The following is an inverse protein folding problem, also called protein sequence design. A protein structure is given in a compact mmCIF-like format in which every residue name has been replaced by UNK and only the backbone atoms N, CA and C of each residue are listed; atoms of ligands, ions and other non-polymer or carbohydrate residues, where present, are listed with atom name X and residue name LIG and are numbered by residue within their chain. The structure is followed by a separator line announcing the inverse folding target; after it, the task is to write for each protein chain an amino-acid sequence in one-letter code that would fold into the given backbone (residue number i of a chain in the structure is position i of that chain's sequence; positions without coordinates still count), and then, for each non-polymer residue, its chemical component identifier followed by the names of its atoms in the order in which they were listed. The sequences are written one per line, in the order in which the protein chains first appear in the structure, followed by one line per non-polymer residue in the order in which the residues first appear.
data_IF_676206054254
#
_entry.id   IF_676206054254
#
_cell.length_a   1.000
_cell.length_b   1.000
_cell.length_c   1.000
_cell.angle_alpha   90.00
_cell.angle_beta   90.00
_cell.angle_gamma   90.00
#
_symmetry.space_group_name_H-M   'P 1'
#
loop_
_entity.id
_entity.type
_entity.pdbx_description
1 polymer ?
#
# COMPACT_ATOMS: atom_id res chain seq x y z
N UNK A 1 -39.91 8.37 46.21
CA UNK A 1 -41.39 9.07 45.58
C UNK A 1 -40.39 8.94 43.98
N UNK A 2 -40.57 7.88 43.28
CA UNK A 2 -41.24 7.54 42.20
C UNK A 2 -40.67 7.93 41.27
N UNK A 3 -40.11 6.74 40.30
CA UNK A 3 -40.84 6.04 39.17
C UNK A 3 -40.80 7.16 37.81
N UNK A 4 -40.48 6.08 36.66
CA UNK A 4 -41.21 5.42 36.12
C UNK A 4 -40.72 5.52 34.88
N UNK A 5 -39.80 4.84 34.14
CA UNK A 5 -40.10 3.36 32.79
C UNK A 5 -40.81 3.66 32.11
N UNK A 6 -40.19 3.36 31.13
CA UNK A 6 -41.06 2.67 29.44
C UNK A 6 -41.19 3.94 28.47
N UNK A 7 -40.92 3.20 27.35
CA UNK A 7 -41.07 1.91 26.59
C UNK A 7 -40.52 2.06 25.35
N UNK A 8 -40.16 0.73 24.90
CA UNK A 8 -39.47 0.29 23.42
C UNK A 8 -40.51 0.51 22.23
N UNK A 9 -40.47 1.00 21.29
CA UNK A 9 -41.09 0.39 20.45
C UNK A 9 -40.54 0.23 18.86
N UNK A 10 -40.07 -1.02 18.30
CA UNK A 10 -40.05 -1.55 17.07
C UNK A 10 -40.91 -1.07 16.00
N UNK A 11 -39.90 -0.64 15.24
CA UNK A 11 -41.15 -0.68 13.84
C UNK A 11 -40.64 -1.52 12.93
N UNK A 12 -41.03 -2.67 12.66
CA UNK A 12 -41.10 -3.63 11.68
C UNK A 12 -41.57 -2.60 10.10
N UNK A 13 -40.77 -2.82 9.39
CA UNK A 13 -40.92 -2.14 8.10
C UNK A 13 -40.87 -3.64 7.19
N UNK A 14 -41.90 -4.29 6.98
CA UNK A 14 -42.30 -4.80 5.93
C UNK A 14 -42.39 -4.39 4.66
N UNK A 15 -41.60 -5.22 3.37
CA UNK A 15 -41.64 -5.08 1.85
C UNK A 15 -42.08 -5.87 1.57
N UNK A 16 -43.41 -5.79 0.98
CA UNK A 16 -44.10 -6.37 0.08
C UNK A 16 -43.75 -6.89 -1.22
N UNK A 17 -43.43 -7.83 -1.82
CA UNK A 17 -44.08 -8.38 -3.28
C UNK A 17 -44.67 -8.31 -4.16
N UNK A 18 -44.45 -7.41 -5.30
CA UNK A 18 -45.38 -7.16 -5.69
C UNK A 18 -45.01 -8.23 -7.31
N UNK A 19 -45.37 -9.27 -7.94
CA UNK A 19 -45.02 -10.42 -8.75
C UNK A 19 -45.43 -9.42 -10.12
N UNK A 20 -44.18 -10.29 -11.05
CA UNK A 20 -44.59 -10.77 -12.35
C UNK A 20 -44.37 -9.61 -13.31
N UNK A 21 -43.47 -9.80 -14.08
CA UNK A 21 -43.13 -9.11 -15.79
C UNK A 21 -41.88 -10.39 -16.03
N UNK A 22 -42.55 -11.53 -16.97
CA UNK A 22 -41.61 -12.22 -17.94
C UNK A 22 -40.86 -11.43 -18.89
N UNK A 23 -39.47 -11.73 -18.82
CA UNK A 23 -38.46 -11.09 -20.30
C UNK A 23 -37.67 -12.38 -20.14
N UNK A 24 -37.56 -12.83 -20.97
CA UNK A 24 -36.73 -13.76 -21.75
C UNK A 24 -35.34 -13.91 -21.29
N UNK A 25 -34.71 -14.98 -20.68
CA UNK A 25 -32.95 -14.39 -20.50
C UNK A 25 -32.37 -15.18 -21.83
N UNK A 26 -31.81 -14.54 -22.32
CA UNK A 26 -30.60 -14.62 -23.21
C UNK A 26 -28.95 -15.13 -22.23
N UNK A 27 -28.75 -16.87 -22.96
CA UNK A 27 -27.75 -17.53 -22.46
C UNK A 27 -26.23 -16.92 -22.42
N UNK A 28 -26.63 -15.80 -22.55
CA UNK A 28 -24.86 -15.22 -22.35
C UNK A 28 -24.29 -14.96 -21.11
N UNK A 29 -24.77 -14.64 -19.70
CA UNK A 29 -24.60 -13.78 -18.83
C UNK A 29 -23.70 -15.17 -17.47
N UNK A 30 -23.91 -16.12 -17.72
CA UNK A 30 -23.22 -16.99 -16.93
C UNK A 30 -21.99 -17.34 -16.71
N UNK A 31 -21.18 -16.77 -17.99
CA UNK A 31 -20.11 -17.04 -17.99
C UNK A 31 -18.69 -16.22 -17.58
N UNK A 32 -19.16 -14.95 -17.05
CA UNK A 32 -18.99 -14.05 -16.60
C UNK A 32 -18.36 -14.09 -14.96
N UNK A 33 -19.39 -14.53 -14.27
CA UNK A 33 -19.51 -14.52 -13.21
C UNK A 33 -18.49 -15.25 -12.05
N UNK A 34 -18.30 -16.83 -12.83
CA UNK A 34 -17.41 -17.62 -12.24
C UNK A 34 -16.03 -17.17 -12.78
N UNK A 35 -15.38 -16.42 -13.16
CA UNK A 35 -14.23 -15.76 -13.19
C UNK A 35 -13.38 -15.00 -12.27
N UNK A 36 -14.90 -14.29 -11.93
CA UNK A 36 -14.59 -13.14 -10.75
C UNK A 36 -14.56 -13.73 -9.18
N UNK A 37 -15.06 -14.91 -9.16
CA UNK A 37 -15.14 -15.33 -7.82
C UNK A 37 -13.90 -16.38 -7.59
N UNK A 38 -13.51 -17.08 -8.50
CA UNK A 38 -12.44 -17.42 -8.77
C UNK A 38 -11.14 -16.50 -8.37
N UNK A 39 -11.02 -15.45 -8.63
CA UNK A 39 -9.79 -14.65 -8.67
C UNK A 39 -10.04 -14.11 -7.01
N UNK A 40 -11.18 -13.73 -6.62
CA UNK A 40 -11.09 -13.04 -5.44
C UNK A 40 -11.22 -13.94 -4.51
N UNK A 41 -11.42 -15.45 -4.39
CA UNK A 41 -11.45 -16.53 -3.52
C UNK A 41 -9.59 -16.85 -3.75
N UNK A 42 -8.64 -16.49 -4.81
CA UNK A 42 -7.25 -16.61 -4.77
C UNK A 42 -6.55 -15.62 -4.27
N UNK A 43 -7.07 -14.16 -4.27
CA UNK A 43 -6.65 -13.19 -3.55
C UNK A 43 -7.31 -13.71 -2.21
N UNK A 44 -7.80 -14.08 -1.33
CA UNK A 44 -8.22 -14.48 -0.14
C UNK A 44 -7.09 -15.86 0.44
N UNK A 45 -6.51 -16.48 -0.62
CA UNK A 45 -6.10 -17.29 -0.10
C UNK A 45 -4.25 -17.13 0.21
N UNK A 46 -4.14 -15.96 -0.56
CA UNK A 46 -2.56 -15.42 -0.97
C UNK A 46 -2.88 -14.50 0.66
N UNK A 47 -3.83 -14.09 1.48
CA UNK A 47 -3.68 -13.04 3.16
C UNK A 47 -3.37 -14.16 3.94
N UNK A 48 -3.66 -15.50 4.23
CA UNK A 48 -3.92 -16.24 5.04
C UNK A 48 -2.42 -17.09 5.14
N UNK A 49 -1.21 -16.38 5.03
CA UNK A 49 0.05 -16.76 5.34
C UNK A 49 0.12 -16.27 7.23
N UNK A 50 -0.29 -17.64 7.98
CA UNK A 50 -0.30 -17.12 9.56
C UNK A 50 1.02 -16.65 9.84
N UNK A 51 1.35 -14.95 10.13
CA UNK A 51 2.10 -15.28 10.47
C UNK A 51 2.33 -15.60 12.01
N UNK A 52 3.29 -16.79 12.42
CA UNK A 52 3.48 -16.93 13.87
C UNK A 52 4.04 -15.91 14.14
N UNK A 53 3.63 -15.37 15.19
CA UNK A 53 4.42 -14.30 15.95
C UNK A 53 5.48 -15.09 16.60
N UNK A 54 6.82 -14.67 15.73
CA UNK A 54 7.83 -15.41 16.78
C UNK A 54 8.56 -14.10 17.62
N UNK A 55 8.92 -14.73 18.92
CA UNK A 55 9.54 -13.70 19.96
C UNK A 55 10.86 -13.23 19.76
N UNK A 56 10.74 -11.79 19.86
CA UNK A 56 12.18 -11.63 19.81
C UNK A 56 13.50 -11.94 20.30
N UNK A 57 14.42 -12.44 19.45
CA UNK A 57 15.62 -12.84 20.28
C UNK A 57 16.52 -11.94 21.05
N UNK A 58 16.95 -11.75 22.05
CA UNK A 58 17.92 -10.92 22.75
C UNK A 58 17.48 -9.59 23.07
N UNK A 59 18.63 -8.37 23.25
CA UNK A 59 18.55 -6.92 23.41
C UNK A 59 18.39 -6.35 21.56
N UNK A 60 17.60 -5.51 21.71
CA UNK A 60 17.26 -4.88 20.19
C UNK A 60 18.55 -4.81 20.12
N UNK A 61 18.94 -4.70 18.65
CA UNK A 61 20.43 -4.17 17.80
C UNK A 61 20.01 -2.30 17.73
N UNK A 62 18.78 -2.25 17.46
CA UNK A 62 19.07 -0.91 17.04
C UNK A 62 16.96 -0.93 17.12
N UNK A 63 16.51 0.13 17.61
CA UNK A 63 14.83 1.27 17.74
C UNK A 63 14.76 2.41 17.47
N UNK A 64 13.77 2.53 16.87
CA UNK A 64 13.35 3.88 16.13
C UNK A 64 11.95 3.65 16.41
N UNK A 65 11.42 5.75 16.35
CA UNK A 65 10.19 5.73 16.39
C UNK A 65 10.36 6.26 14.96
N UNK A 66 9.29 6.01 13.99
CA UNK A 66 8.90 6.40 12.88
C UNK A 66 7.57 7.22 12.72
N UNK A 67 7.60 8.39 12.31
CA UNK A 67 6.27 9.23 12.12
C UNK A 67 6.27 8.91 10.24
N UNK A 68 5.48 8.33 9.67
CA UNK A 68 4.99 8.30 8.56
C UNK A 68 4.10 9.81 8.04
N UNK A 69 4.30 10.44 7.05
CA UNK A 69 3.52 11.38 6.94
C UNK A 69 3.08 11.22 4.94
N UNK A 70 2.21 11.81 4.47
CA UNK A 70 1.51 11.73 3.51
C UNK A 70 2.66 12.01 2.25
N UNK A 71 3.72 12.65 2.67
CA UNK A 71 4.83 12.97 1.55
C UNK A 71 5.87 11.73 1.39
N UNK A 72 5.95 10.90 2.15
CA UNK A 72 6.47 9.64 2.80
C UNK A 72 5.72 8.53 1.71
N UNK A 73 5.07 8.07 1.91
CA UNK A 73 3.58 7.27 1.01
C UNK A 73 3.93 7.74 0.07
N UNK A 74 3.62 8.94 -0.66
CA UNK A 74 3.74 9.37 -2.06
C UNK A 74 5.18 9.17 -2.48
N UNK A 75 6.20 9.88 -1.68
CA UNK A 75 7.70 9.28 -2.60
C UNK A 75 7.66 6.99 -2.54
N UNK A 76 7.00 6.57 -2.17
CA UNK A 76 7.13 4.78 -1.95
C UNK A 76 6.13 5.04 -3.12
N UNK A 77 5.03 5.21 -3.31
CA UNK A 77 4.01 5.28 -4.40
C UNK A 77 4.17 5.25 -5.46
N UNK A 78 5.07 6.71 -5.91
CA UNK A 78 5.51 6.83 -6.68
C UNK A 78 6.25 6.30 -7.55
N UNK A 79 7.35 5.73 -6.51
CA UNK A 79 8.58 5.15 -6.70
C UNK A 79 8.51 3.46 -7.12
N UNK A 80 7.14 3.06 -6.34
CA UNK A 80 6.15 2.10 -6.28
C UNK A 80 5.71 1.67 -8.23
N UNK A 81 5.42 2.62 -8.36
CA UNK A 81 4.56 2.81 -10.11
C UNK A 81 5.64 3.29 -10.95
N UNK A 82 6.16 3.56 -10.71
CA UNK A 82 7.31 3.62 -12.03
C UNK A 82 8.34 3.21 -12.22
N UNK A 83 8.83 2.16 -11.42
CA UNK A 83 9.24 0.95 -11.34
C UNK A 83 8.35 -0.22 -11.85
N UNK A 84 7.01 -0.18 -11.86
CA UNK A 84 6.81 -1.11 -12.35
C UNK A 84 5.99 -1.11 -14.42
N UNK A 85 5.83 -2.35 -14.79
CA UNK A 85 5.51 -1.52 -16.30
C UNK A 85 4.75 -1.07 -16.83
N UNK A 86 3.84 -1.12 -16.09
CA UNK A 86 2.34 -0.48 -16.51
C UNK A 86 2.52 1.41 -16.28
N UNK A 87 2.68 1.95 -15.27
CA UNK A 87 3.11 2.66 -15.01
C UNK A 87 4.40 3.50 -15.88
N UNK A 88 4.96 3.28 -16.15
CA UNK A 88 5.87 3.16 -17.35
C UNK A 88 6.01 3.65 -18.57
N UNK A 89 5.15 2.40 -19.10
CA UNK A 89 4.26 2.36 -20.07
C UNK A 89 3.37 3.45 -20.68
N UNK A 90 2.40 3.68 -19.51
CA UNK A 90 1.13 4.64 -19.49
C UNK A 90 2.11 6.30 -19.43
N UNK A 91 3.22 6.50 -19.11
CA UNK A 91 4.21 7.68 -19.01
C UNK A 91 4.51 7.83 -20.83
N UNK A 92 5.14 6.77 -21.16
CA UNK A 92 5.72 6.83 -22.45
C UNK A 92 4.57 7.18 -23.81
N UNK A 93 3.44 6.20 -23.23
CA UNK A 93 2.50 6.61 -24.75
C UNK A 93 1.70 8.25 -24.37
N UNK A 94 2.04 8.33 -23.11
CA UNK A 94 1.36 10.52 -22.46
C UNK A 94 2.80 11.24 -23.52
N UNK A 95 3.85 10.92 -23.42
CA UNK A 95 4.71 11.81 -23.42
C UNK A 95 4.59 11.55 -25.17
N UNK A 96 4.53 10.57 -25.84
CA UNK A 96 4.38 10.22 -27.32
C UNK A 96 3.28 10.82 -28.40
N UNK A 97 1.81 10.95 -27.45
CA UNK A 97 1.03 11.68 -27.64
C UNK A 97 1.08 13.39 -27.70
N UNK A 98 2.09 13.85 -26.45
CA UNK A 98 2.38 15.12 -26.62
C UNK A 98 3.53 15.41 -27.56
N UNK A 99 4.24 14.63 -27.90
CA UNK A 99 5.52 14.60 -29.29
C UNK A 99 4.64 14.52 -30.24
N UNK A 100 3.43 13.83 -30.86
CA UNK A 100 2.90 13.58 -32.15
C UNK A 100 1.91 15.14 -32.06
N UNK A 101 1.67 16.20 -31.47
CA UNK A 101 1.15 16.89 -31.10
C UNK A 101 2.02 18.22 -32.07
N UNK A 102 3.35 17.87 -31.43
CA UNK A 102 4.20 19.08 -31.76
C UNK A 102 5.04 18.42 -33.19
N UNK A 103 5.14 17.61 -33.15
CA UNK A 103 5.81 17.02 -34.31
C UNK A 103 5.31 16.92 -35.94
N UNK A 104 3.94 16.57 -35.34
CA UNK A 104 3.00 15.72 -36.84
C UNK A 104 1.85 16.48 -37.00
N UNK A 105 1.78 17.69 -36.58
CA UNK A 105 0.69 18.30 -36.31
C UNK A 105 -0.50 17.88 -36.15
N UNK A 106 -0.59 16.68 -35.26
CA UNK A 106 -1.90 15.97 -34.78
C UNK A 106 -2.44 17.06 -33.84
N UNK A 107 -4.34 16.54 -34.16
CA UNK A 107 -5.45 17.12 -33.86
C UNK A 107 -4.99 17.33 -32.16
N UNK A 108 -5.35 18.90 -31.59
CA UNK A 108 -4.76 19.21 -30.18
C UNK A 108 -5.48 18.36 -29.33
N UNK A 109 -6.32 17.33 -29.58
CA UNK A 109 -6.69 16.49 -28.96
C UNK A 109 -5.42 15.46 -28.06
N UNK A 110 -4.48 15.10 -28.94
CA UNK A 110 -3.51 14.09 -28.31
C UNK A 110 -2.51 15.29 -27.74
N UNK A 111 -2.46 16.17 -27.40
CA UNK A 111 -1.79 17.12 -26.67
C UNK A 111 -2.87 17.32 -25.36
N UNK A 112 -4.03 17.75 -25.38
CA UNK A 112 -4.70 17.23 -24.15
C UNK A 112 -4.85 15.88 -23.62
N UNK A 113 -5.28 14.64 -24.49
CA UNK A 113 -5.31 13.60 -23.61
C UNK A 113 -3.87 13.10 -23.20
N UNK A 114 -2.61 13.03 -24.05
CA UNK A 114 -1.06 13.25 -23.40
C UNK A 114 -0.79 13.52 -22.21
N UNK A 115 -1.25 15.29 -21.79
CA UNK A 115 -1.23 15.53 -20.67
C UNK A 115 -1.93 14.99 -19.50
N UNK A 116 -3.15 14.73 -19.53
CA UNK A 116 -4.03 13.90 -18.63
C UNK A 116 -3.14 12.91 -18.04
N UNK A 117 -3.29 11.44 -19.23
CA UNK A 117 -2.16 10.79 -19.05
C UNK A 117 -1.12 10.57 -18.40
N UNK A 118 -0.32 11.33 -18.41
CA UNK A 118 1.17 12.16 -18.04
C UNK A 118 0.92 12.17 -16.39
N UNK A 119 0.09 13.28 -16.19
CA UNK A 119 -0.39 14.11 -14.82
C UNK A 119 -1.38 13.12 -13.92
N UNK A 120 -1.94 12.25 -15.13
CA UNK A 120 -3.17 11.46 -14.13
C UNK A 120 -2.42 10.39 -12.86
N UNK A 121 -1.45 9.65 -13.06
CA UNK A 121 -0.94 9.06 -12.31
C UNK A 121 -0.80 9.67 -10.97
N UNK A 122 0.80 10.49 -10.94
CA UNK A 122 1.35 11.18 -9.72
C UNK A 122 0.09 12.22 -8.90
N UNK A 123 -0.41 12.97 -9.77
CA UNK A 123 -2.13 13.47 -9.09
C UNK A 123 -3.21 12.07 -8.09
N UNK A 124 -3.55 11.42 -8.80
CA UNK A 124 -4.07 10.55 -8.16
C UNK A 124 -3.37 9.83 -6.95
N UNK A 125 -1.61 9.75 -6.83
CA UNK A 125 -1.07 9.00 -6.20
C UNK A 125 -0.63 10.01 -4.89
N UNK A 126 -0.67 11.46 -4.98
CA UNK A 126 -0.87 12.28 -3.89
C UNK A 126 -1.92 12.61 -3.37
N UNK A 127 -3.47 12.13 -4.05
CA UNK A 127 -4.61 11.98 -3.30
C UNK A 127 -4.42 11.08 -2.42
N UNK A 128 -4.39 9.78 -2.96
CA UNK A 128 -4.32 8.87 -2.02
C UNK A 128 -3.16 8.64 -1.01
N UNK A 129 -2.27 9.11 -1.57
CA UNK A 129 -1.20 9.31 -0.13
C UNK A 129 -1.48 10.49 0.92
N UNK A 130 -2.29 11.51 0.31
CA UNK A 130 -2.88 12.16 1.48
C UNK A 130 -4.11 11.73 2.30
N UNK A 131 -5.14 10.83 1.97
CA UNK A 131 -6.34 10.51 2.47
C UNK A 131 -5.46 9.26 3.21
N UNK A 132 -3.89 8.30 2.75
CA UNK A 132 -3.62 7.20 3.48
C UNK A 132 -3.30 7.33 4.70
N UNK A 133 -2.25 8.68 4.71
CA UNK A 133 -1.67 9.63 5.90
C UNK A 133 -2.54 9.98 6.92
N UNK A 134 -4.19 10.13 6.83
CA UNK A 134 -5.29 10.48 7.52
C UNK A 134 -5.64 9.38 8.43
N UNK A 135 -5.23 8.22 8.18
CA UNK A 135 -6.18 6.69 8.56
C UNK A 135 -5.15 7.26 10.47
N UNK A 136 -6.28 6.65 11.34
CA UNK A 136 -5.39 5.93 12.79
C UNK A 136 -3.92 5.32 12.53
N UNK A 137 -3.64 4.54 11.99
CA UNK A 137 -2.20 3.74 12.04
C UNK A 137 -1.19 4.89 11.07
N UNK A 138 -1.40 5.78 10.85
CA UNK A 138 -0.68 6.64 10.36
C UNK A 138 -0.65 7.77 11.13
N UNK A 139 -1.64 8.34 11.89
CA UNK A 139 -1.33 9.58 12.77
C UNK A 139 -0.45 9.24 14.23
N UNK A 140 -0.57 8.01 14.60
CA UNK A 140 0.50 7.50 15.49
C UNK A 140 1.93 6.93 15.26
N UNK A 141 3.45 7.41 16.16
CA UNK A 141 4.28 6.79 15.56
C UNK A 141 4.42 5.05 15.27
N UNK A 142 4.91 5.26 14.90
CA UNK A 142 5.38 3.04 14.45
C UNK A 142 6.95 3.03 15.24
N UNK A 143 6.70 1.83 16.42
CA UNK A 143 7.93 2.09 17.33
C UNK A 143 8.63 0.80 16.25
N UNK A 144 9.61 0.40 16.11
CA UNK A 144 10.68 -0.11 15.07
C UNK A 144 11.65 -0.93 15.88
N UNK A 145 11.68 -1.67 16.54
CA UNK A 145 12.72 -2.86 17.38
C UNK A 145 13.47 -3.90 16.52
N UNK A 146 14.34 -3.61 16.53
CA UNK A 146 15.65 -4.63 15.22
C UNK A 146 16.20 -5.40 16.11
N UNK A 147 16.06 -7.22 15.65
CA UNK A 147 16.53 -8.18 17.03
C UNK A 147 17.63 -9.13 16.35
N UNK A 148 18.05 -9.97 16.43
CA UNK A 148 19.18 -11.43 15.08
C UNK A 148 17.82 -11.71 14.78
N UNK A 149 17.23 -11.90 15.10
CA UNK A 149 16.08 -12.94 14.51
C UNK A 149 14.91 -12.25 13.58
N UNK A 150 15.20 -10.95 13.34
CA UNK A 150 13.80 -9.93 12.69
C UNK A 150 13.65 -8.62 13.11
N UNK A 151 12.58 -7.92 12.60
CA UNK A 151 12.26 -6.54 13.08
C UNK A 151 10.96 -6.86 13.57
N UNK A 152 10.60 -5.95 14.72
CA UNK A 152 9.23 -6.09 15.58
C UNK A 152 9.07 -4.25 14.92
N UNK A 153 7.71 -4.28 14.70
CA UNK A 153 6.68 -3.40 14.74
C UNK A 153 5.83 -3.56 15.63
N UNK A 154 5.84 -2.46 16.13
CA UNK A 154 4.55 -2.12 17.49
C UNK A 154 4.07 -0.64 17.09
N UNK A 155 2.67 -0.58 17.81
CA UNK A 155 1.52 0.56 18.18
C UNK A 155 0.61 -0.05 18.68
N UNK A 156 0.77 1.25 20.21
CA UNK A 156 0.19 0.52 20.80
C UNK A 156 -0.04 -0.52 21.21
N UNK A 157 -0.94 -1.62 21.95
CA UNK A 157 -1.11 -2.94 22.09
C UNK A 157 -0.43 -3.93 20.66
N UNK A 158 -0.47 -3.43 19.51
CA UNK A 158 -0.48 -4.17 18.49
C UNK A 158 1.31 -4.66 18.61
N UNK A 159 2.05 -5.80 17.89
CA UNK A 159 2.94 -6.46 17.84
C UNK A 159 2.88 -7.04 16.78
N UNK A 160 3.87 -6.87 15.35
CA UNK A 160 4.27 -8.23 14.33
C UNK A 160 5.53 -8.05 14.28
N UNK A 161 6.00 -8.90 14.44
CA UNK A 161 7.51 -9.58 14.23
C UNK A 161 7.81 -10.26 12.93
N UNK A 162 8.26 -9.85 12.30
CA UNK A 162 8.95 -9.93 10.74
C UNK A 162 10.08 -10.29 10.42
N UNK A 163 10.64 -11.87 10.35
CA UNK A 163 11.46 -12.02 10.34
C UNK A 163 12.42 -11.90 8.89
N UNK A 164 13.41 -12.04 9.32
CA UNK A 164 14.80 -11.42 8.01
C UNK A 164 14.53 -12.10 6.55
N UNK A 165 14.04 -13.31 6.47
CA UNK A 165 13.78 -14.34 5.29
C UNK A 165 12.59 -13.67 4.49
N UNK A 166 11.80 -13.07 5.35
CA UNK A 166 10.72 -12.41 4.77
C UNK A 166 11.00 -11.08 4.18
N UNK A 167 11.97 -10.81 4.50
CA UNK A 167 12.62 -9.42 3.39
C UNK A 167 13.19 -9.82 1.91
N UNK A 168 12.07 -9.17 1.16
CA UNK A 168 12.10 -8.98 -0.24
C UNK A 168 13.33 -8.50 -0.97
N UNK A 169 13.51 -6.84 -0.61
CA UNK A 169 14.62 -6.43 -0.62
C UNK A 169 14.41 -4.89 0.19
N UNK A 170 15.83 -4.43 0.40
CA UNK A 170 15.74 -3.32 0.93
C UNK A 170 16.80 -1.95 0.34
N UNK A 171 16.11 -0.77 0.15
CA UNK A 171 16.06 0.14 -1.17
C UNK A 171 16.39 1.21 -0.30
N UNK A 172 17.67 2.32 -0.51
CA UNK A 172 17.45 3.52 0.26
C UNK A 172 17.54 4.39 -1.25
N UNK A 173 16.39 5.57 -0.86
CA UNK A 173 16.13 6.74 -1.68
C UNK A 173 16.74 7.95 -1.10
N UNK A 174 16.65 9.31 -1.81
CA UNK A 174 16.93 10.45 -1.45
C UNK A 174 16.60 10.68 0.13
N UNK A 175 15.29 10.13 0.43
CA UNK A 175 14.56 10.53 1.56
C UNK A 175 13.85 9.84 2.74
N UNK A 176 13.96 8.34 2.22
CA UNK A 176 14.08 7.36 3.25
C UNK A 176 14.61 5.54 2.38
N UNK A 177 14.87 4.40 3.54
CA UNK A 177 15.04 3.85 3.50
C UNK A 177 13.69 2.56 3.55
N UNK A 178 13.66 2.00 2.46
CA UNK A 178 12.46 1.54 2.51
C UNK A 178 12.71 -0.56 2.39
N UNK A 179 12.19 -0.80 3.36
CA UNK A 179 12.34 -2.44 3.11
C UNK A 179 11.34 -3.02 3.07
N UNK A 180 11.28 -3.85 2.29
CA UNK A 180 9.85 -4.71 1.34
C UNK A 180 9.79 -5.93 1.74
N UNK A 181 8.87 -6.26 2.56
CA UNK A 181 8.32 -7.54 3.51
C UNK A 181 7.44 -8.29 2.17
N UNK A 182 7.54 -7.91 1.16
CA UNK A 182 6.22 -8.81 0.26
C UNK A 182 6.12 -7.31 -1.39
N UNK A 183 5.37 -8.35 -2.11
CA UNK A 183 4.74 -7.55 -3.30
C UNK A 183 4.59 -5.88 -2.95
N UNK A 184 3.51 -5.94 -2.11
CA UNK A 184 2.88 -4.64 -1.50
C UNK A 184 2.58 -4.27 -0.35
N UNK A 185 4.03 -4.47 0.60
CA UNK A 185 4.11 -4.65 1.87
C UNK A 185 5.49 -3.96 2.18
N UNK A 186 5.76 -2.62 2.68
CA UNK A 186 6.73 -2.52 2.90
C UNK A 186 6.80 -1.42 4.46
N UNK A 187 8.12 -1.14 5.00
CA UNK A 187 8.44 -0.26 6.27
C UNK A 187 9.31 0.64 5.49
N UNK A 188 8.79 1.21 5.50
CA UNK A 188 9.56 3.04 5.36
C UNK A 188 9.84 4.01 6.58
N UNK A 189 11.24 4.27 6.49
CA UNK A 189 12.01 4.95 7.12
C UNK A 189 12.77 6.11 6.82
N UNK A 190 11.76 7.35 7.57
CA UNK A 190 12.19 8.46 6.06
C UNK A 190 13.39 8.84 6.74
N UNK A 191 14.66 9.37 6.24
CA UNK A 191 15.56 9.80 6.80
C UNK A 191 16.02 10.83 7.88
N UNK A 192 14.63 11.85 7.70
CA UNK A 192 14.58 12.45 8.70
C UNK A 192 14.36 12.40 10.38
N UNK A 193 13.93 10.91 10.33
CA UNK A 193 13.28 10.14 11.52
C UNK A 193 14.57 9.70 12.29
N UNK A 194 15.51 8.94 10.91
CA UNK A 194 16.67 8.16 11.26
C UNK A 194 18.16 9.67 12.16
N UNK A 195 17.88 10.21 11.99
CA UNK A 195 18.68 11.05 12.41
C UNK A 195 19.64 10.91 13.83
N UNK A 196 20.43 11.43 14.04
CA UNK A 196 21.70 11.30 13.67
C UNK A 196 22.35 10.02 12.89
N UNK A 197 21.83 8.69 13.31
CA UNK A 197 22.25 7.82 12.58
C UNK A 197 21.80 6.88 11.77
N UNK A 198 21.48 7.55 10.52
CA UNK A 198 20.97 6.14 9.38
C UNK A 198 22.08 5.36 9.19
N UNK A 199 23.23 5.50 9.60
CA UNK A 199 23.59 4.33 9.34
C UNK A 199 23.92 3.28 10.21
N UNK A 200 23.36 3.37 11.26
CA UNK A 200 22.97 2.08 12.17
C UNK A 200 21.94 1.33 11.64
N UNK A 201 21.04 1.86 11.04
CA UNK A 201 19.76 1.29 10.92
C UNK A 201 20.44 0.24 9.37
N UNK A 202 21.31 1.19 8.52
CA UNK A 202 21.70 0.43 7.12
C UNK A 202 22.52 -0.24 7.86
N UNK A 203 23.69 -0.89 8.85
CA UNK A 203 24.33 -1.12 8.98
C UNK A 203 23.65 -2.77 9.96
N UNK A 204 22.52 -2.69 10.82
CA UNK A 204 22.11 -3.89 11.12
C UNK A 204 21.37 -4.62 9.67
N UNK A 205 20.42 -3.86 8.85
CA UNK A 205 19.40 -4.42 7.83
C UNK A 205 21.11 -5.12 6.99
N UNK A 206 21.95 -4.87 6.63
CA UNK A 206 23.14 -5.12 5.81
C UNK A 206 23.67 -6.38 6.34
N UNK A 207 23.44 -6.89 7.45
CA UNK A 207 24.20 -7.90 8.07
C UNK A 207 23.20 -9.03 8.42
N UNK A 208 22.09 -8.88 7.98
CA UNK A 208 20.73 -9.81 8.34
C UNK A 208 19.77 -10.19 6.64
N UNK A 209 19.91 -9.06 5.99
CA UNK A 209 19.84 -9.33 4.40
C UNK A 209 20.75 -9.56 3.54
N UNK A 210 20.19 -10.80 2.52
CA UNK A 210 21.15 -10.97 1.56
C UNK A 210 21.84 -9.61 0.73
N UNK A 211 22.71 -10.18 0.60
CA UNK A 211 23.48 -8.46 -0.40
C UNK A 211 23.14 -8.44 -1.93
N UNK A 212 22.37 -9.76 -2.42
CA UNK A 212 21.72 -9.66 -3.61
C UNK A 212 20.03 -8.54 -3.54
N UNK A 213 19.63 -8.48 -2.36
CA UNK A 213 18.61 -8.03 -2.11
C UNK A 213 18.39 -6.41 -1.89
N UNK A 214 19.55 -6.09 -1.42
CA UNK A 214 20.25 -5.00 -0.99
C UNK A 214 20.31 -3.77 -2.38
N UNK A 215 19.32 -2.69 -2.15
CA UNK A 215 19.86 -2.15 -3.56
C UNK A 215 20.37 -0.23 -2.62
N UNK A 216 20.70 -0.61 -1.58
CA UNK A 216 21.09 0.21 -1.02
C UNK A 216 22.32 1.02 -1.40
N UNK A 217 22.86 1.95 -2.10
CA UNK A 217 24.04 2.86 -2.47
C UNK A 217 24.80 3.42 -1.35
N UNK A 218 25.73 3.17 -0.88
CA UNK A 218 26.49 3.68 -0.07
C UNK A 218 26.97 5.02 -0.26
#
# INVERSE_FOLDING_TARGET
MENQQDFVSEENVTYENESDKTVKTDSNQEKNDETNSDEITKNQDELSEEYTYESPKGDPLYEIDVQIKASDLYDYSLRHSYTSLGGLLSTIVGVLMIYAYFAKNASPLYLIFGLIVVFYIPINLFLMSRQQAMQETFQKPLHYAFYENGMEVSQDDLKEMIGWDYIVKAVATSKSIIVYTGKNRASIFPRRDLQPDATALIRVVSTHVDPKKMKIKQ
#
